data_IF_518978424815
#
_entry.id   IF_518978424815
#
_cell.length_a   1.000
_cell.length_b   1.000
_cell.length_c   1.000
_cell.angle_alpha   90.00
_cell.angle_beta   90.00
_cell.angle_gamma   90.00
#
_symmetry.space_group_name_H-M   'P 1'
#
loop_
_entity.id
_entity.type
_entity.pdbx_description
1 polymer ?
#
# COMPACT_ATOMS: atom_id res chain seq x y z
N UNK A 1 -53.07 -29.76 -46.89
CA UNK A 1 -51.50 -29.18 -46.49
C UNK A 1 -51.38 -29.84 -45.03
N UNK A 2 -50.74 -31.04 -44.69
CA UNK A 2 -50.65 -31.10 -42.88
C UNK A 2 -49.42 -30.54 -43.01
N UNK A 3 -49.00 -29.45 -41.75
CA UNK A 3 -47.70 -28.94 -41.33
C UNK A 3 -47.59 -29.80 -39.86
N UNK A 4 -46.27 -30.30 -40.24
CA UNK A 4 -45.61 -31.16 -39.64
C UNK A 4 -45.18 -30.44 -38.61
N UNK A 5 -45.15 -30.08 -37.26
CA UNK A 5 -44.55 -29.29 -35.92
C UNK A 5 -43.40 -30.13 -35.75
N UNK A 6 -41.91 -29.50 -35.73
CA UNK A 6 -40.84 -29.84 -35.16
C UNK A 6 -40.60 -29.81 -33.96
N UNK A 7 -41.28 -30.59 -33.37
CA UNK A 7 -40.87 -30.37 -31.84
C UNK A 7 -39.45 -31.05 -31.68
N UNK A 8 -38.60 -29.49 -31.26
CA UNK A 8 -37.30 -30.00 -30.98
C UNK A 8 -37.30 -30.40 -29.28
N UNK A 9 -37.08 -32.06 -29.29
CA UNK A 9 -36.37 -32.06 -27.97
C UNK A 9 -35.60 -31.47 -27.73
N UNK A 10 -36.21 -30.86 -26.39
CA UNK A 10 -35.08 -29.69 -25.10
C UNK A 10 -34.55 -31.54 -24.74
N UNK A 11 -33.44 -31.39 -24.39
CA UNK A 11 -32.92 -32.38 -23.74
C UNK A 11 -32.64 -32.22 -21.96
N UNK A 12 -33.46 -32.66 -21.18
CA UNK A 12 -32.90 -31.77 -19.33
C UNK A 12 -31.77 -31.84 -19.53
N UNK A 13 -31.00 -31.06 -18.35
CA UNK A 13 -29.46 -31.85 -18.01
C UNK A 13 -29.64 -32.68 -16.78
N UNK A 14 -29.08 -33.88 -16.92
CA UNK A 14 -28.98 -34.89 -15.54
C UNK A 14 -28.46 -35.00 -14.61
N UNK A 15 -29.09 -35.36 -12.96
CA UNK A 15 -28.34 -35.16 -12.29
C UNK A 15 -26.55 -35.70 -11.77
N UNK A 16 -26.79 -36.48 -12.59
CA UNK A 16 -25.12 -36.48 -12.85
C UNK A 16 -24.22 -35.60 -13.51
N UNK A 17 -24.80 -35.00 -14.19
CA UNK A 17 -24.12 -33.89 -15.03
C UNK A 17 -23.70 -32.45 -14.05
N UNK A 18 -24.94 -32.39 -13.06
CA UNK A 18 -24.84 -31.58 -11.86
C UNK A 18 -24.17 -31.30 -10.81
N UNK A 19 -23.78 -33.13 -10.12
CA UNK A 19 -22.72 -33.51 -9.40
C UNK A 19 -21.42 -34.01 -10.27
N UNK A 20 -21.28 -33.70 -10.64
CA UNK A 20 -19.76 -33.71 -11.73
C UNK A 20 -19.62 -32.82 -11.96
N UNK A 21 -20.27 -31.40 -11.75
CA UNK A 21 -19.83 -30.05 -12.44
C UNK A 21 -19.53 -29.78 -10.74
N UNK A 22 -20.13 -30.13 -9.60
CA UNK A 22 -19.97 -29.66 -8.37
C UNK A 22 -18.52 -30.48 -7.54
N UNK A 23 -18.64 -31.42 -8.01
CA UNK A 23 -16.94 -32.15 -7.81
C UNK A 23 -16.14 -31.40 -7.96
N UNK A 24 -15.74 -31.22 -9.50
CA UNK A 24 -14.92 -30.13 -10.21
C UNK A 24 -15.07 -29.14 -9.76
N UNK A 25 -16.12 -28.17 -8.89
CA UNK A 25 -15.82 -27.26 -8.20
C UNK A 25 -15.18 -27.20 -7.20
N UNK A 26 -15.92 -28.12 -6.35
CA UNK A 26 -15.44 -28.46 -4.93
C UNK A 26 -13.70 -28.53 -4.58
N UNK A 27 -13.49 -29.03 -5.91
CA UNK A 27 -11.53 -29.78 -6.13
C UNK A 27 -10.97 -28.10 -6.57
N UNK A 28 -11.40 -27.59 -7.60
CA UNK A 28 -11.16 -25.74 -7.71
C UNK A 28 -10.83 -25.05 -6.61
N UNK A 29 -12.07 -25.22 -6.10
CA UNK A 29 -12.12 -24.13 -4.64
C UNK A 29 -11.19 -24.30 -3.44
N UNK A 30 -11.07 -25.73 -3.41
CA UNK A 30 -10.13 -26.01 -1.97
C UNK A 30 -8.66 -26.05 -2.49
N UNK A 31 -8.41 -25.72 -3.90
CA UNK A 31 -6.54 -25.45 -3.99
C UNK A 31 -6.79 -23.65 -4.49
N UNK A 32 -7.83 -22.87 -5.16
CA UNK A 32 -7.56 -21.89 -5.10
C UNK A 32 -7.60 -20.80 -4.20
N UNK A 33 -8.50 -20.93 -3.13
CA UNK A 33 -9.37 -20.19 -1.74
C UNK A 33 -7.32 -19.88 -1.00
N UNK A 34 -6.91 -21.05 -0.71
CA UNK A 34 -5.74 -20.40 0.12
C UNK A 34 -4.58 -20.06 -0.57
N UNK A 35 -4.63 -20.05 -2.14
CA UNK A 35 -3.42 -19.28 -3.09
C UNK A 35 -4.13 -17.52 -3.07
N UNK A 36 -5.11 -17.77 -2.95
CA UNK A 36 -5.88 -16.27 -3.13
C UNK A 36 -5.57 -15.62 -2.05
N UNK A 37 -5.95 -16.24 -0.79
CA UNK A 37 -5.49 -15.52 0.64
C UNK A 37 -4.62 -15.14 0.52
N UNK A 38 -3.35 -15.82 0.51
CA UNK A 38 -1.97 -15.01 0.37
C UNK A 38 -1.54 -14.28 -0.26
N UNK A 39 -1.90 -14.46 -1.74
CA UNK A 39 -1.56 -13.49 -2.86
C UNK A 39 -2.13 -12.11 -2.58
N UNK A 40 -3.29 -12.05 -1.64
CA UNK A 40 -4.02 -10.77 -1.00
C UNK A 40 -3.06 -10.12 -0.03
N UNK A 41 -2.55 -11.13 0.81
CA UNK A 41 -1.45 -10.61 2.14
C UNK A 41 -0.19 -10.07 1.32
N UNK A 42 0.09 -10.69 0.51
CA UNK A 42 1.58 -10.37 0.16
C UNK A 42 1.51 -9.01 -0.99
N UNK A 43 0.25 -8.71 -1.76
CA UNK A 43 0.05 -7.86 -2.23
C UNK A 43 -0.46 -6.65 -1.50
N UNK A 44 -1.01 -6.59 -0.09
CA UNK A 44 -0.57 -5.60 1.12
C UNK A 44 0.26 -5.17 1.40
N UNK A 45 1.06 -6.37 2.10
CA UNK A 45 2.33 -5.86 2.49
C UNK A 45 3.41 -5.37 1.52
N UNK A 46 3.53 -5.80 0.00
CA UNK A 46 3.75 -4.50 -0.77
C UNK A 46 3.62 -3.82 -1.21
N UNK A 47 2.22 -3.14 -0.98
CA UNK A 47 1.81 -1.90 -1.17
C UNK A 47 2.10 -0.89 -0.01
N UNK A 48 2.63 -0.80 1.09
CA UNK A 48 2.87 -0.73 2.56
C UNK A 48 4.22 -0.66 2.05
N UNK A 49 5.44 -0.95 1.87
CA UNK A 49 6.26 -1.11 1.14
C UNK A 49 6.56 0.12 0.34
N UNK A 50 5.89 -0.21 -0.91
CA UNK A 50 5.76 0.65 -2.12
C UNK A 50 5.51 2.14 -1.27
N UNK A 51 4.14 2.26 -0.36
CA UNK A 51 4.10 3.54 0.35
C UNK A 51 5.47 4.28 1.06
N UNK A 52 5.85 3.94 1.84
CA UNK A 52 6.82 3.87 2.42
C UNK A 52 8.33 4.57 0.99
N UNK A 53 8.22 3.48 0.56
CA UNK A 53 9.46 4.02 -0.81
C UNK A 53 9.41 5.39 -0.88
N UNK A 54 7.99 5.63 -1.29
CA UNK A 54 7.12 6.92 -1.77
C UNK A 54 7.96 7.54 -0.90
N UNK A 55 7.13 8.00 0.22
CA UNK A 55 7.50 8.79 1.52
C UNK A 55 9.15 9.10 1.61
N UNK A 56 9.71 7.90 1.73
CA UNK A 56 11.51 8.10 1.94
C UNK A 56 11.94 9.11 0.84
N UNK A 57 11.59 8.87 -0.71
CA UNK A 57 11.75 9.71 -1.53
C UNK A 57 11.44 11.26 -1.39
N UNK A 58 10.08 11.21 -0.62
CA UNK A 58 9.56 12.85 0.07
C UNK A 58 10.42 13.12 0.45
N UNK A 59 10.94 12.81 1.77
CA UNK A 59 11.54 13.57 2.73
C UNK A 59 13.25 13.50 1.84
N UNK A 60 13.52 12.83 0.91
CA UNK A 60 15.24 13.12 0.86
C UNK A 60 14.80 14.34 -0.40
N UNK A 61 13.79 14.55 -0.99
CA UNK A 61 13.91 15.70 -2.06
C UNK A 61 13.31 16.61 -1.33
N UNK A 62 12.38 16.98 -0.06
CA UNK A 62 12.10 18.05 0.85
C UNK A 62 13.43 18.25 1.76
N UNK A 63 14.07 17.93 1.86
CA UNK A 63 15.81 17.76 2.37
C UNK A 63 16.32 18.17 1.73
N UNK A 64 16.72 18.06 0.29
CA UNK A 64 17.44 18.54 -0.70
C UNK A 64 16.65 20.43 -1.13
N UNK A 65 15.63 20.70 -1.01
CA UNK A 65 14.94 21.82 -0.83
C UNK A 65 15.00 23.02 0.50
N UNK A 66 15.06 21.73 1.08
CA UNK A 66 15.66 22.81 2.45
C UNK A 66 16.95 23.48 2.84
N UNK A 67 17.73 22.48 2.64
CA UNK A 67 19.03 23.39 2.02
C UNK A 67 19.15 24.25 0.71
N UNK A 68 18.22 24.13 -0.56
CA UNK A 68 18.65 24.87 -1.21
C UNK A 68 18.19 26.71 -0.51
N UNK A 69 17.09 26.27 0.19
CA UNK A 69 15.85 27.41 0.81
C UNK A 69 16.86 28.16 2.05
N UNK A 70 17.20 27.36 3.29
CA UNK A 70 17.88 27.65 4.03
C UNK A 70 19.23 27.99 4.40
N UNK A 71 20.02 27.51 3.49
CA UNK A 71 21.82 27.11 3.26
C UNK A 71 22.22 26.35 4.25
N UNK A 72 21.46 25.70 5.10
CA UNK A 72 21.65 25.12 6.41
C UNK A 72 20.91 23.97 6.91
N UNK A 73 21.79 22.72 7.14
CA UNK A 73 20.96 21.62 7.33
C UNK A 73 19.71 21.70 8.39
N UNK A 74 18.78 21.17 8.17
CA UNK A 74 17.60 21.09 8.90
C UNK A 74 18.06 20.46 10.33
N UNK A 75 17.36 20.97 11.47
CA UNK A 75 17.77 20.59 12.61
C UNK A 75 16.57 19.94 13.48
N UNK A 76 15.53 19.78 12.80
CA UNK A 76 14.73 19.12 13.17
C UNK A 76 13.24 18.52 12.12
N UNK A 77 12.08 17.77 12.14
CA UNK A 77 11.05 17.87 11.60
C UNK A 77 10.40 18.02 13.08
N UNK A 78 9.12 18.64 11.99
CA UNK A 78 7.79 19.29 13.37
C UNK A 78 6.96 19.22 12.47
N UNK A 79 5.67 19.10 12.96
CA UNK A 79 4.43 18.93 12.10
C UNK A 79 4.49 18.31 10.38
N UNK A 80 5.65 17.35 9.86
CA UNK A 80 5.85 16.67 8.52
C UNK A 80 6.31 17.93 7.99
N UNK A 81 7.24 18.58 8.54
CA UNK A 81 7.89 20.07 8.04
C UNK A 81 9.64 19.84 7.78
N UNK A 82 10.56 20.44 7.22
CA UNK A 82 11.88 19.97 7.83
C UNK A 82 12.03 21.05 8.49
N UNK A 83 12.53 21.74 9.54
CA UNK A 83 12.57 22.88 10.29
C UNK A 83 13.84 23.08 10.72
N UNK A 84 14.04 24.23 11.76
CA UNK A 84 15.34 24.51 12.03
C UNK A 84 16.66 25.31 11.68
N UNK A 85 17.28 25.96 12.23
CA UNK A 85 18.32 27.36 11.80
C UNK A 85 17.63 28.50 12.02
N UNK A 86 18.85 29.61 11.70
CA UNK A 86 18.71 31.05 12.42
C UNK A 86 18.08 31.40 10.87
N UNK A 87 16.51 31.67 10.96
CA UNK A 87 15.87 32.98 9.99
C UNK A 87 14.81 31.58 8.83
N UNK A 88 14.70 30.78 9.31
CA UNK A 88 14.06 29.41 8.49
C UNK A 88 12.60 29.58 7.89
N UNK A 89 12.66 29.32 6.53
CA UNK A 89 11.26 28.72 6.15
C UNK A 89 10.55 27.08 6.01
N UNK A 90 9.80 26.85 6.72
CA UNK A 90 9.77 25.52 6.98
C UNK A 90 9.54 24.81 5.61
N UNK A 91 9.81 23.07 5.27
CA UNK A 91 9.27 22.79 3.75
C UNK A 91 8.99 21.57 4.37
N UNK A 92 7.74 21.65 4.03
CA UNK A 92 6.62 20.64 4.11
C UNK A 92 7.05 18.93 3.87
N UNK A 93 6.84 17.65 4.26
CA UNK A 93 7.25 16.74 3.39
C UNK A 93 5.82 16.26 3.00
N UNK A 94 5.41 15.63 1.91
CA UNK A 94 4.25 15.21 1.58
C UNK A 94 3.97 14.32 2.13
N UNK A 95 2.56 13.85 2.96
CA UNK A 95 2.41 13.16 4.08
C UNK A 95 1.36 12.08 3.30
N UNK A 96 0.73 13.06 2.08
CA UNK A 96 -0.41 11.75 1.43
C UNK A 96 0.61 10.86 0.13
N UNK A 97 -0.05 9.87 0.04
CA UNK A 97 0.30 9.06 -0.71
C UNK A 97 -0.08 8.49 -1.71
N UNK A 98 -1.42 9.04 -2.20
CA UNK A 98 -2.45 8.13 -2.29
C UNK A 98 -3.48 7.56 -1.38
N UNK A 99 -3.78 6.28 -1.65
CA UNK A 99 -4.18 5.66 -0.81
C UNK A 99 -3.57 5.58 1.03
N UNK A 100 -2.20 6.03 1.05
CA UNK A 100 -2.20 5.30 2.50
C UNK A 100 -1.23 7.15 2.88
N UNK A 101 -1.01 7.66 4.34
CA UNK A 101 -0.59 8.87 4.47
C UNK A 101 0.83 8.55 5.81
N UNK A 102 1.80 8.85 5.96
CA UNK A 102 2.79 9.38 6.27
C UNK A 102 2.86 9.79 6.95
N UNK A 103 3.82 9.66 8.64
CA UNK A 103 3.96 10.62 9.49
C UNK A 103 6.00 10.41 9.40
N UNK A 104 6.35 11.49 10.19
CA UNK A 104 7.85 11.55 9.87
C UNK A 104 8.37 12.35 11.13
N UNK A 105 9.62 11.32 11.46
CA UNK A 105 10.43 12.10 12.79
C UNK A 105 11.91 12.00 12.54
N UNK A 106 12.52 12.79 12.93
CA UNK A 106 14.37 13.19 12.78
C UNK A 106 14.77 13.18 13.95
N UNK A 107 15.74 12.40 13.77
CA UNK A 107 16.81 12.39 15.16
C UNK A 107 18.10 13.56 14.74
N UNK A 108 18.42 14.17 14.94
CA UNK A 108 19.39 15.03 15.02
C UNK A 108 20.68 14.86 15.56
N UNK A 109 20.80 13.59 16.50
CA UNK A 109 21.95 13.29 16.74
C UNK A 109 22.49 11.96 16.07
N UNK A 110 21.49 11.71 15.22
CA UNK A 110 21.70 10.33 14.37
C UNK A 110 21.57 10.17 12.98
N UNK A 111 20.93 12.03 12.25
CA UNK A 111 20.19 12.12 11.54
C UNK A 111 20.04 11.03 10.56
N UNK A 112 18.69 10.41 11.32
CA UNK A 112 17.96 9.29 10.98
C UNK A 112 16.73 9.78 10.99
N UNK A 113 15.80 9.53 10.20
CA UNK A 113 14.79 9.51 9.33
C UNK A 113 13.68 8.33 10.03
N UNK A 114 13.08 8.81 10.65
CA UNK A 114 11.91 7.41 10.44
C UNK A 114 10.75 7.51 10.09
N UNK A 115 10.58 6.95 8.99
CA UNK A 115 8.87 6.85 8.47
C UNK A 115 8.02 6.24 9.08
N UNK A 116 6.94 6.32 9.22
CA UNK A 116 5.56 5.97 9.68
C UNK A 116 4.59 5.76 9.05
N UNK A 117 3.97 4.68 8.71
CA UNK A 117 2.77 4.50 7.45
C UNK A 117 1.24 4.83 8.47
N UNK A 118 1.02 5.92 8.97
CA UNK A 118 -0.27 6.52 9.86
C UNK A 118 -1.60 6.33 9.55
N UNK A 119 -2.09 5.85 8.39
CA UNK A 119 -3.58 5.60 7.60
C UNK A 119 -3.15 4.74 6.26
N UNK A 120 -4.32 3.90 5.65
CA UNK A 120 -4.33 3.85 4.42
C UNK A 120 -5.63 2.67 4.66
N UNK A 121 -5.94 1.93 3.32
CA UNK A 121 -7.50 1.77 3.43
C UNK A 121 -7.82 0.53 3.84
N UNK A 122 -9.58 0.22 3.99
CA UNK A 122 -9.93 -0.42 5.04
C UNK A 122 -9.27 -0.92 5.53
N UNK A 123 -8.89 -2.41 5.02
CA UNK A 123 -7.90 -3.56 5.44
C UNK A 123 -6.73 -3.05 6.51
N UNK A 124 -5.99 -2.01 5.76
CA UNK A 124 -5.28 -1.74 6.89
C UNK A 124 -5.69 -0.73 8.20
N UNK A 125 -6.86 -0.41 8.55
CA UNK A 125 -7.40 0.17 9.67
C UNK A 125 -7.38 -0.57 11.24
N UNK A 126 -6.66 -1.66 11.02
CA UNK A 126 -6.67 -2.59 12.22
C UNK A 126 -5.66 -2.92 12.38
N UNK A 127 -4.31 -2.26 11.89
CA UNK A 127 -2.88 -2.93 12.15
C UNK A 127 -2.37 -1.55 12.98
N UNK A 128 -2.55 -2.22 14.39
CA UNK A 128 -1.75 -1.80 15.07
C UNK A 128 -0.11 -2.12 15.23
N UNK A 129 -0.15 -2.57 14.06
CA UNK A 129 1.54 -2.61 13.14
C UNK A 129 1.40 -1.43 12.83
N UNK A 130 1.62 -0.22 12.74
CA UNK A 130 2.05 0.73 12.47
C UNK A 130 3.31 0.01 11.43
N UNK A 131 3.56 0.28 10.75
CA UNK A 131 4.49 -0.17 9.36
C UNK A 131 5.79 1.25 9.52
N UNK A 132 6.99 1.13 10.22
CA UNK A 132 7.91 1.98 10.56
C UNK A 132 9.08 1.35 9.43
N UNK A 133 9.77 2.51 8.73
CA UNK A 133 11.32 1.94 8.66
C UNK A 133 12.27 3.30 9.14
N UNK A 134 13.42 3.37 9.05
CA UNK A 134 14.09 4.03 9.08
C UNK A 134 14.92 4.15 8.03
N UNK A 135 15.63 5.47 7.91
CA UNK A 135 16.29 5.80 7.24
C UNK A 135 17.39 6.68 7.48
N UNK A 136 18.99 7.00 6.59
CA UNK A 136 19.58 8.27 7.37
C UNK A 136 20.01 9.08 5.78
N UNK A 137 19.87 10.27 6.37
CA UNK A 137 20.09 11.14 5.42
C UNK A 137 21.44 11.74 5.93
N UNK A 138 22.40 11.31 5.22
CA UNK A 138 23.68 11.65 5.94
C UNK A 138 24.07 12.82 5.46
N UNK A 139 24.22 13.82 6.76
CA UNK A 139 24.90 15.01 6.54
C UNK A 139 26.55 15.23 6.14
N UNK A 140 27.48 15.19 5.62
CA UNK A 140 28.69 14.76 5.76
C UNK A 140 29.67 15.97 6.68
#
# INVERSE_FOLDING_TARGET
MERKSLRRSQGGFTLIEIIAVLVILGILAAVAIPRFVNLQSDAQEKAVEAAIGAASSNATLSYAQFLLTNANAPTGITGNAWTGGTGTTDVAIPTNLGDFTASYSYATATGVVTIEITAGPAWFADSSATKTKTFTIQDS
#
